data_IF_370334663281
#
_entry.id   IF_370334663281
#
_cell.length_a   1.000
_cell.length_b   1.000
_cell.length_c   1.000
_cell.angle_alpha   90.00
_cell.angle_beta   90.00
_cell.angle_gamma   90.00
#
_symmetry.space_group_name_H-M   'P 1'
#
loop_
_entity.id
_entity.type
_entity.pdbx_description
1 polymer ?
#
# COMPACT_ATOMS: atom_id res chain seq x y z
N UNK A 1 24.76 5.80 -6.04
CA UNK A 1 23.96 5.43 -7.12
C UNK A 1 23.43 4.00 -6.26
N UNK A 2 22.29 3.26 -7.04
CA UNK A 2 21.87 2.01 -6.15
C UNK A 2 23.01 0.83 -5.53
N UNK A 3 23.93 1.18 -6.62
CA UNK A 3 24.92 0.06 -6.18
C UNK A 3 25.53 0.20 -5.22
N UNK A 4 25.82 1.59 -4.01
CA UNK A 4 26.23 1.80 -3.19
C UNK A 4 25.86 0.99 -1.83
N UNK A 5 24.63 0.88 -2.09
CA UNK A 5 24.09 0.30 -1.07
C UNK A 5 23.81 -1.24 -1.07
N UNK A 6 23.32 -1.16 0.50
CA UNK A 6 23.63 -3.19 1.18
C UNK A 6 22.49 -3.54 -0.30
N UNK A 7 22.54 -4.84 -0.34
CA UNK A 7 21.37 -5.90 -1.01
C UNK A 7 20.10 -5.79 -0.30
N UNK A 8 19.87 -5.98 0.72
CA UNK A 8 18.55 -5.62 1.80
C UNK A 8 17.68 -4.21 1.25
N UNK A 9 18.65 -3.23 1.22
CA UNK A 9 18.40 -1.80 1.01
C UNK A 9 18.20 -1.90 -0.49
N UNK A 10 18.86 -1.94 -1.03
CA UNK A 10 18.53 -2.40 -2.63
C UNK A 10 17.59 -3.09 -3.04
N UNK A 11 17.38 -3.92 -2.27
CA UNK A 11 15.84 -4.66 -2.88
C UNK A 11 14.92 -4.38 -2.52
N UNK A 12 14.65 -3.54 -0.82
CA UNK A 12 13.56 -3.12 -0.87
C UNK A 12 13.12 -1.57 -1.80
N UNK A 13 14.47 -1.39 -2.64
CA UNK A 13 14.08 0.33 -3.13
C UNK A 13 13.70 0.23 -4.66
N UNK A 14 14.22 -1.28 -5.16
CA UNK A 14 14.14 -1.51 -6.63
C UNK A 14 12.41 -2.42 -6.60
N UNK A 15 11.80 -2.31 -5.48
CA UNK A 15 10.35 -2.63 -5.42
C UNK A 15 9.54 -1.64 -5.97
N UNK A 16 9.84 0.26 -6.15
CA UNK A 16 9.25 1.00 -6.02
C UNK A 16 9.71 1.61 -7.83
N UNK A 17 9.04 1.80 -8.52
CA UNK A 17 8.77 2.89 -9.42
C UNK A 17 8.12 3.90 -10.28
N UNK A 18 8.24 4.61 -10.85
CA UNK A 18 7.99 5.71 -11.26
C UNK A 18 7.22 5.50 -12.78
N UNK A 19 5.45 5.84 -12.76
CA UNK A 19 4.56 5.55 -13.88
C UNK A 19 4.73 6.57 -13.82
N UNK A 20 5.06 7.62 -14.93
CA UNK A 20 4.28 9.37 -14.83
C UNK A 20 4.22 9.80 -13.67
N UNK A 21 3.75 10.37 -13.21
CA UNK A 21 3.79 11.42 -11.93
C UNK A 21 3.35 10.21 -10.66
N UNK A 22 2.89 8.97 -10.87
CA UNK A 22 2.53 8.16 -9.61
C UNK A 22 3.89 7.22 -9.29
N UNK A 23 4.27 7.16 -7.95
CA UNK A 23 4.48 6.35 -7.39
C UNK A 23 4.67 5.02 -7.08
N UNK A 24 4.65 3.94 -7.57
CA UNK A 24 4.03 2.31 -7.45
C UNK A 24 4.72 1.41 -6.58
N UNK A 25 4.15 0.46 -6.31
CA UNK A 25 5.18 -0.65 -5.32
C UNK A 25 4.84 -1.53 -6.01
N UNK A 26 5.17 -2.77 -6.07
CA UNK A 26 5.13 -3.91 -6.37
C UNK A 26 6.40 -4.77 -5.65
N UNK A 27 6.33 -6.05 -5.05
CA UNK A 27 6.61 -7.16 -4.79
C UNK A 27 8.01 -7.86 -5.33
N UNK A 28 7.51 -8.14 -6.36
CA UNK A 28 8.32 -8.61 -7.71
C UNK A 28 7.69 -8.44 -8.77
N UNK A 29 8.28 -8.95 -9.96
CA UNK A 29 7.84 -8.88 -11.68
C UNK A 29 6.87 -9.29 -12.08
N UNK A 30 5.86 -9.97 -10.98
CA UNK A 30 4.76 -10.80 -11.40
C UNK A 30 3.31 -10.35 -10.55
N UNK A 31 3.91 -9.32 -9.55
CA UNK A 31 3.07 -8.62 -8.51
C UNK A 31 2.34 -7.25 -9.44
N UNK A 32 1.35 -7.20 -9.14
CA UNK A 32 0.69 -5.95 -9.83
C UNK A 32 1.27 -4.54 -9.38
N UNK A 33 1.43 -3.48 -10.19
CA UNK A 33 1.80 -2.65 -9.19
C UNK A 33 0.54 -2.00 -9.25
N UNK A 34 1.08 -1.42 -7.39
CA UNK A 34 -0.23 -0.68 -6.74
C UNK A 34 0.36 0.89 -6.76
N UNK A 35 -0.30 1.93 -6.08
CA UNK A 35 -0.24 3.15 -6.20
C UNK A 35 0.37 3.11 -3.99
N UNK A 36 1.34 4.17 -4.74
CA UNK A 36 1.98 4.69 -3.26
C UNK A 36 1.10 5.64 -2.66
N UNK A 37 0.45 5.56 -1.59
CA UNK A 37 -0.22 6.76 -1.23
C UNK A 37 0.69 7.53 0.05
N UNK A 38 0.77 8.85 0.00
CA UNK A 38 1.94 9.40 0.67
C UNK A 38 1.11 9.45 2.24
N UNK A 39 2.26 10.05 2.84
CA UNK A 39 2.19 10.23 4.33
C UNK A 39 1.00 11.04 4.85
N UNK A 40 -0.14 11.32 4.41
CA UNK A 40 -1.02 12.37 4.39
C UNK A 40 -2.37 11.37 4.91
N UNK A 41 -2.37 11.37 6.75
CA UNK A 41 -3.54 11.19 7.38
C UNK A 41 -5.16 11.04 6.98
N UNK A 42 -5.32 12.69 6.30
CA UNK A 42 -6.61 12.86 5.82
C UNK A 42 -6.71 11.96 4.52
N UNK A 43 -6.11 11.80 3.85
CA UNK A 43 -5.91 11.63 2.32
C UNK A 43 -6.58 9.71 2.51
N UNK A 44 -5.48 9.12 3.27
CA UNK A 44 -5.76 7.75 3.98
C UNK A 44 -6.90 7.67 4.55
N UNK A 45 -7.35 8.25 5.79
CA UNK A 45 -8.64 8.42 6.28
C UNK A 45 -9.76 8.13 5.32
N UNK A 46 -9.94 8.87 4.31
CA UNK A 46 -11.17 9.12 3.14
C UNK A 46 -10.68 8.10 2.58
N UNK A 47 -9.31 7.55 1.79
CA UNK A 47 -9.49 6.23 0.88
C UNK A 47 -10.32 4.75 1.74
N UNK A 48 -10.07 4.91 2.76
CA UNK A 48 -10.02 3.67 3.89
C UNK A 48 -11.74 4.08 4.11
N UNK A 49 -12.05 5.40 4.41
CA UNK A 49 -13.77 5.26 4.70
C UNK A 49 -14.82 5.48 3.15
N UNK A 50 -14.14 5.63 1.96
CA UNK A 50 -14.62 5.76 0.73
C UNK A 50 -14.60 4.56 -0.19
N UNK A 51 -13.77 3.32 0.24
CA UNK A 51 -13.83 2.09 -0.49
C UNK A 51 -14.73 1.19 0.92
N UNK A 52 -16.06 1.34 0.98
CA UNK A 52 -16.69 0.08 1.64
C UNK A 52 -17.00 -1.08 1.14
N UNK A 53 -16.46 -2.10 0.96
CA UNK A 53 -16.67 -3.35 0.89
C UNK A 53 -17.28 -4.21 1.98
N UNK A 54 -17.43 -3.94 3.47
CA UNK A 54 -17.10 -4.57 4.86
C UNK A 54 -18.71 -4.29 5.34
N UNK A 55 -19.77 -5.29 5.47
CA UNK A 55 -20.94 -4.61 6.54
C UNK A 55 -20.04 -4.49 7.82
N UNK A 56 -20.58 -3.37 8.46
CA UNK A 56 -20.31 -3.10 9.80
C UNK A 56 -20.01 -4.11 10.79
N UNK A 57 -18.96 -4.65 11.37
CA UNK A 57 -18.71 -5.91 11.80
C UNK A 57 -17.36 -6.48 12.42
N UNK A 58 -16.76 -5.85 13.01
CA UNK A 58 -15.79 -6.91 13.92
C UNK A 58 -14.30 -6.70 13.21
N UNK A 59 -13.63 -8.07 13.37
CA UNK A 59 -12.34 -8.13 12.53
C UNK A 59 -12.18 -8.91 11.04
N UNK A 60 -13.41 -9.52 10.56
CA UNK A 60 -13.68 -9.34 9.10
C UNK A 60 -13.66 -8.09 8.54
N UNK A 61 -14.13 -6.99 9.19
CA UNK A 61 -14.21 -5.87 8.63
C UNK A 61 -12.61 -5.06 8.33
N UNK A 62 -12.03 -5.03 8.80
CA UNK A 62 -10.43 -5.20 8.71
C UNK A 62 -9.80 -5.44 7.69
N UNK A 63 -9.98 -7.45 7.80
CA UNK A 63 -9.27 -7.97 7.29
C UNK A 63 -9.96 -7.59 5.42
N UNK A 64 -11.13 -7.34 5.51
CA UNK A 64 -12.01 -6.84 4.06
C UNK A 64 -11.13 -5.77 3.82
N UNK A 65 -11.48 -4.68 4.16
CA UNK A 65 -11.00 -3.24 3.98
C UNK A 65 -9.51 -3.45 3.29
N UNK A 66 -8.31 -4.29 4.57
CA UNK A 66 -6.87 -4.35 4.04
C UNK A 66 -7.00 -5.04 2.83
N UNK A 67 -7.93 -6.24 2.44
CA UNK A 67 -7.83 -6.99 0.90
C UNK A 67 -8.66 -6.01 0.02
N UNK A 68 -9.12 -5.48 0.28
CA UNK A 68 -9.88 -4.40 -0.72
C UNK A 68 -8.87 -3.53 -1.47
N UNK A 69 -8.19 -2.78 -0.29
CA UNK A 69 -7.73 -1.35 -0.68
C UNK A 69 -6.32 -1.69 -1.05
N UNK A 70 -5.22 -3.46 -0.38
CA UNK A 70 -4.00 -3.89 -0.90
C UNK A 70 -4.19 -4.25 -2.49
N UNK A 71 -4.88 -4.45 -3.21
CA UNK A 71 -5.20 -4.19 -4.41
C UNK A 71 -5.43 -3.52 -5.22
N UNK A 72 -5.11 -2.19 -4.85
CA UNK A 72 -4.87 -1.22 -5.72
C UNK A 72 -4.32 -0.29 -5.04
N UNK A 73 -3.61 -0.21 -3.82
CA UNK A 73 -2.77 0.90 -3.08
C UNK A 73 -1.45 0.47 -1.94
N UNK A 74 -0.81 1.04 -2.22
CA UNK A 74 0.15 0.43 -0.68
C UNK A 74 0.57 1.75 -0.30
N UNK A 75 0.95 1.54 1.33
CA UNK A 75 1.60 2.43 2.16
C UNK A 75 2.45 1.71 2.74
N UNK A 76 3.82 1.65 3.64
CA UNK A 76 4.46 1.12 4.64
C UNK A 76 3.31 0.78 5.91
N UNK A 77 3.02 -0.26 6.33
CA UNK A 77 2.05 -0.84 7.58
C UNK A 77 0.64 -0.24 7.62
N UNK A 78 0.21 -0.56 6.26
CA UNK A 78 -1.63 -0.16 5.93
C UNK A 78 -2.19 -0.89 7.26
N UNK A 79 -1.67 -2.25 7.46
CA UNK A 79 -2.43 -2.90 7.83
C UNK A 79 -3.06 -2.93 9.27
N UNK A 80 -1.39 -1.82 9.99
CA UNK A 80 -1.61 -1.67 11.31
C UNK A 80 -2.90 -0.86 11.12
N UNK A 81 -2.29 0.57 10.54
CA UNK A 81 -3.23 1.72 10.20
C UNK A 81 -4.32 1.42 10.36
N UNK A 82 -4.83 0.75 9.29
CA UNK A 82 -6.30 0.28 9.24
C UNK A 82 -6.74 0.01 10.81
N UNK A 83 -7.41 0.45 11.52
CA UNK A 83 -7.90 0.44 13.00
C UNK A 83 -9.04 -0.50 12.64
N UNK A 84 -9.50 -1.18 14.40
CA UNK A 84 -10.89 -1.75 14.15
C UNK A 84 -11.64 -0.96 14.44
#
# INVERSE_FOLDING_TARGET
TLAKLTRPTRDAITRYDLDGDLLTYAIDTFDTPRVVIPADDEFRARLVHEYPDAPAGGHLGREKTFAALSRDFFWPRMYKWIRK
#
